data_IF_567379033692
#
_entry.id   IF_567379033692
#
_cell.length_a   1.000
_cell.length_b   1.000
_cell.length_c   1.000
_cell.angle_alpha   90.00
_cell.angle_beta   90.00
_cell.angle_gamma   90.00
#
_symmetry.space_group_name_H-M   'P 1'
#
loop_
_entity.id
_entity.type
_entity.pdbx_description
1 polymer ?
#
# COMPACT_ATOMS: atom_id res chain seq x y z
N UNK A 1 36.60 -22.01 -56.73
CA UNK A 1 35.32 -20.80 -57.13
C UNK A 1 34.70 -20.77 -56.04
N UNK A 2 34.91 -19.42 -54.49
CA UNK A 2 34.84 -18.92 -53.49
C UNK A 2 33.02 -18.70 -53.54
N UNK A 3 32.15 -19.44 -52.62
CA UNK A 3 31.31 -18.13 -52.05
C UNK A 3 31.16 -18.91 -50.59
N UNK A 4 31.50 -18.01 -49.93
CA UNK A 4 31.18 -17.44 -48.19
C UNK A 4 29.75 -16.96 -48.03
N UNK A 5 29.54 -16.99 -46.74
CA UNK A 5 28.71 -15.83 -46.61
C UNK A 5 26.90 -16.21 -46.30
N UNK A 6 26.46 -15.75 -44.55
CA UNK A 6 26.93 -15.49 -43.49
C UNK A 6 25.81 -15.88 -42.22
N UNK A 7 26.26 -15.73 -40.92
CA UNK A 7 25.62 -16.30 -39.37
C UNK A 7 25.08 -14.64 -39.62
N UNK A 8 23.87 -14.48 -39.54
CA UNK A 8 22.94 -13.68 -39.33
C UNK A 8 22.48 -13.87 -37.26
N UNK A 9 23.18 -13.85 -36.55
CA UNK A 9 22.34 -13.33 -35.10
C UNK A 9 21.07 -12.77 -35.04
N UNK A 10 20.03 -12.84 -34.72
CA UNK A 10 19.43 -12.12 -34.31
C UNK A 10 19.53 -11.51 -33.08
N UNK A 11 19.70 -10.67 -32.18
CA UNK A 11 19.53 -10.02 -30.83
C UNK A 11 18.73 -9.44 -30.56
N UNK A 12 17.51 -9.60 -30.32
CA UNK A 12 16.46 -9.07 -29.85
C UNK A 12 16.50 -8.19 -28.59
N UNK A 13 16.61 -6.84 -28.60
CA UNK A 13 17.04 -6.14 -27.66
C UNK A 13 15.83 -6.13 -26.62
N UNK A 14 15.76 -6.55 -25.53
CA UNK A 14 15.41 -6.59 -23.70
C UNK A 14 14.76 -4.79 -23.40
N UNK A 15 14.18 -4.06 -23.91
CA UNK A 15 13.11 -2.92 -23.76
C UNK A 15 12.79 -2.73 -22.05
N UNK A 16 13.96 -2.92 -21.01
CA UNK A 16 13.64 -2.75 -19.92
C UNK A 16 12.57 -1.75 -19.64
N UNK A 17 11.30 -1.80 -19.10
CA UNK A 17 10.70 -0.63 -18.99
C UNK A 17 11.12 0.12 -17.94
N UNK A 18 11.38 1.15 -17.84
CA UNK A 18 11.73 1.84 -16.70
C UNK A 18 10.53 2.89 -16.09
N UNK A 19 10.00 1.98 -15.05
CA UNK A 19 8.56 2.15 -14.33
C UNK A 19 8.86 4.01 -13.34
N UNK A 20 8.71 5.08 -14.05
CA UNK A 20 9.11 6.19 -12.98
C UNK A 20 8.46 6.35 -11.49
N UNK A 21 9.15 6.77 -10.73
CA UNK A 21 8.90 7.13 -9.24
C UNK A 21 7.61 8.48 -9.61
N UNK A 22 6.55 7.69 -9.08
CA UNK A 22 5.66 8.84 -8.56
C UNK A 22 5.88 9.65 -7.76
N UNK A 23 6.00 11.10 -7.72
CA UNK A 23 5.92 11.96 -6.77
C UNK A 23 4.82 11.90 -5.65
N UNK A 24 4.98 12.14 -4.52
CA UNK A 24 3.69 12.20 -3.24
C UNK A 24 3.08 13.42 -3.83
N UNK A 25 1.69 12.95 -3.49
CA UNK A 25 0.28 13.93 -4.30
C UNK A 25 0.14 15.20 -3.14
N UNK A 26 0.59 14.88 -2.03
CA UNK A 26 0.89 15.75 -0.28
C UNK A 26 2.22 16.25 -0.86
N UNK A 27 2.66 16.06 -1.10
CA UNK A 27 4.41 16.91 -1.62
C UNK A 27 5.16 16.36 -0.49
N UNK A 28 6.35 16.91 -0.22
CA UNK A 28 7.22 15.96 1.06
C UNK A 28 8.81 15.26 -0.26
N UNK A 29 9.24 14.48 0.89
CA UNK A 29 10.58 13.89 -0.15
C UNK A 29 9.90 12.60 -0.17
N UNK A 30 8.92 12.25 0.09
CA UNK A 30 8.27 10.84 -0.04
C UNK A 30 7.82 10.25 -1.62
N UNK A 31 8.14 9.27 -2.29
CA UNK A 31 7.62 8.54 -3.13
C UNK A 31 6.31 7.95 -3.36
N UNK A 32 5.34 8.08 -4.13
CA UNK A 32 4.06 7.44 -4.09
C UNK A 32 4.60 5.43 -4.48
N UNK A 33 4.04 5.24 -3.17
CA UNK A 33 4.11 3.23 -3.16
C UNK A 33 2.49 3.39 -4.77
N UNK A 34 3.61 2.25 -5.40
CA UNK A 34 2.61 1.65 -6.96
C UNK A 34 2.17 0.37 -6.73
N UNK A 35 3.24 -0.45 -6.21
CA UNK A 35 2.73 -1.86 -5.81
C UNK A 35 1.66 -2.01 -4.16
N UNK A 36 1.00 -1.06 -4.07
CA UNK A 36 -0.02 -0.95 -2.93
C UNK A 36 -0.94 -2.19 -2.61
N UNK A 37 -1.36 -2.99 -3.60
CA UNK A 37 -1.99 -4.25 -3.39
C UNK A 37 -1.09 -5.25 -2.25
N UNK A 38 0.08 -5.31 -2.82
CA UNK A 38 1.16 -6.34 -2.06
C UNK A 38 1.61 -5.79 -0.58
N UNK A 39 1.57 -4.51 -1.09
CA UNK A 39 2.50 -3.48 0.49
C UNK A 39 1.59 -3.93 1.57
N UNK A 40 -0.10 -3.80 1.27
CA UNK A 40 -0.89 -3.82 2.51
C UNK A 40 -1.59 -5.44 2.50
N UNK A 41 -1.52 -6.31 2.14
CA UNK A 41 -1.91 -7.93 1.18
C UNK A 41 -1.26 -8.71 2.70
N UNK A 42 -2.30 -8.82 3.43
CA UNK A 42 -1.44 -9.91 4.96
C UNK A 42 -1.22 -8.90 5.67
N UNK A 43 -1.24 -7.58 6.07
CA UNK A 43 -0.68 -6.86 6.73
C UNK A 43 -1.07 -6.26 7.80
N UNK A 44 -0.97 -5.69 8.89
CA UNK A 44 -1.67 -4.69 9.70
C UNK A 44 -0.95 -3.26 9.75
N UNK A 45 -1.74 -2.52 9.61
CA UNK A 45 -1.37 -0.93 9.14
C UNK A 45 -1.54 -0.36 10.65
N UNK A 46 -0.47 0.11 11.11
CA UNK A 46 -0.55 0.94 12.35
C UNK A 46 -0.16 2.35 11.78
N UNK A 47 -1.34 3.48 12.79
CA UNK A 47 -1.39 4.70 12.05
C UNK A 47 -2.18 5.24 13.41
N UNK A 48 -1.72 6.61 13.44
CA UNK A 48 -2.28 7.44 14.16
C UNK A 48 -2.64 9.11 13.31
N UNK A 49 -3.89 9.77 14.37
CA UNK A 49 -4.09 11.15 13.66
C UNK A 49 -4.28 11.49 14.79
N UNK A 50 -3.49 12.67 15.19
CA UNK A 50 -3.59 13.19 16.23
C UNK A 50 -3.79 12.27 17.88
N UNK A 51 -4.53 12.12 18.75
CA UNK A 51 -4.66 10.81 19.52
C UNK A 51 -4.91 9.84 19.04
N UNK A 52 -5.78 9.62 18.24
CA UNK A 52 -6.29 8.35 18.01
C UNK A 52 -5.35 7.79 16.98
N UNK A 53 -5.26 6.31 17.57
CA UNK A 53 -4.34 5.21 16.74
C UNK A 53 -5.48 3.86 16.34
N UNK A 54 -4.97 3.49 15.42
CA UNK A 54 -5.77 2.66 14.93
C UNK A 54 -4.97 1.40 14.46
N UNK A 55 -5.12 0.34 14.32
CA UNK A 55 -4.23 -1.27 14.29
C UNK A 55 -5.65 -1.75 13.26
N UNK A 56 -4.58 -2.07 11.68
CA UNK A 56 -5.62 -2.52 10.93
C UNK A 56 -5.34 -3.90 10.18
N UNK A 57 -5.66 -5.01 9.92
CA UNK A 57 -5.23 -5.57 9.75
C UNK A 57 -6.02 -6.31 7.87
N UNK A 58 -5.30 -6.36 7.02
CA UNK A 58 -5.62 -6.27 5.41
C UNK A 58 -5.61 -7.65 4.99
N UNK A 59 -7.00 -8.43 4.92
CA UNK A 59 -7.06 -9.57 4.79
C UNK A 59 -8.53 -9.70 3.59
N UNK A 60 -7.31 -10.03 2.50
CA UNK A 60 -8.62 -10.34 0.84
C UNK A 60 -8.97 -9.10 0.32
N UNK A 61 -10.12 -8.69 0.79
CA UNK A 61 -11.27 -7.24 0.92
C UNK A 61 -11.03 -6.72 1.97
N UNK A 62 -11.13 -7.68 3.18
CA UNK A 62 -11.29 -6.87 4.07
C UNK A 62 -10.59 -6.23 5.08
N UNK A 63 -10.89 -5.17 6.01
CA UNK A 63 -10.09 -4.49 6.61
C UNK A 63 -10.95 -4.94 8.10
N UNK A 64 -9.83 -5.32 9.02
CA UNK A 64 -9.84 -5.80 10.26
C UNK A 64 -9.49 -5.13 11.28
N UNK A 65 -10.35 -4.67 12.15
CA UNK A 65 -9.93 -3.93 13.63
C UNK A 65 -8.96 -5.03 14.50
N UNK A 66 -7.69 -4.76 14.65
CA UNK A 66 -7.18 -5.97 15.08
C UNK A 66 -7.75 -5.94 16.98
N UNK A 67 -8.27 -4.88 17.58
CA UNK A 67 -8.36 -4.92 18.71
C UNK A 67 -7.81 -5.35 19.85
N UNK A 68 -8.02 -6.32 20.72
CA UNK A 68 -7.18 -6.93 21.48
C UNK A 68 -6.75 -8.82 20.72
N UNK A 69 -7.16 -8.86 19.71
CA UNK A 69 -6.58 -9.97 18.73
C UNK A 69 -7.76 -11.23 18.38
N UNK A 70 -7.83 -11.92 17.56
CA UNK A 70 -9.10 -12.45 17.00
C UNK A 70 -9.16 -13.54 18.27
N UNK A 71 -9.04 -13.74 19.03
CA UNK A 71 -9.20 -14.98 20.02
C UNK A 71 -9.29 -14.59 21.46
N UNK A 72 -9.61 -13.01 21.66
CA UNK A 72 -9.91 -12.42 23.10
C UNK A 72 -11.04 -12.47 23.14
N UNK A 73 -11.68 -12.81 24.32
CA UNK A 73 -13.23 -13.22 24.78
C UNK A 73 -13.74 -11.95 24.95
N UNK A 74 -13.16 -10.85 25.13
CA UNK A 74 -13.99 -9.27 25.72
C UNK A 74 -13.84 -8.94 24.44
N UNK A 75 -12.98 -8.77 23.76
CA UNK A 75 -12.49 -7.41 22.88
C UNK A 75 -11.99 -7.93 21.34
N UNK A 76 -12.71 -9.43 20.41
CA UNK A 76 -12.08 -9.79 19.24
C UNK A 76 -11.47 -9.06 18.25
N UNK A 77 -10.80 -9.00 17.41
CA UNK A 77 -10.66 -8.75 16.29
C UNK A 77 -12.37 -8.42 15.46
N UNK A 78 -12.61 -7.67 14.81
CA UNK A 78 -13.66 -7.51 13.75
C UNK A 78 -13.43 -6.57 12.76
N UNK A 79 -14.30 -7.26 11.44
CA UNK A 79 -14.34 -6.58 10.34
C UNK A 79 -14.75 -5.29 10.35
N UNK A 80 -14.62 -4.57 10.09
CA UNK A 80 -15.02 -2.69 10.22
C UNK A 80 -15.14 -2.28 8.92
N UNK A 81 -14.42 -2.93 7.62
CA UNK A 81 -14.80 -2.37 6.12
C UNK A 81 -13.78 -3.26 5.42
N UNK A 82 -14.27 -2.89 3.94
CA UNK A 82 -13.55 -3.28 2.90
C UNK A 82 -12.42 -2.27 2.55
N UNK A 83 -11.83 -3.14 1.30
CA UNK A 83 -10.94 -1.99 0.94
C UNK A 83 -10.36 -2.36 -0.88
N UNK A 84 -10.11 -1.35 -1.50
CA UNK A 84 -9.69 -1.71 -2.92
C UNK A 84 -8.42 -1.18 -3.29
N UNK A 85 -7.81 -1.60 -4.20
CA UNK A 85 -6.77 -0.76 -4.62
C UNK A 85 -6.84 -0.84 -6.25
N UNK A 86 -6.58 0.58 -6.53
CA UNK A 86 -6.01 0.95 -8.04
C UNK A 86 -4.97 0.91 -8.20
N UNK A 87 -4.89 1.01 -9.60
CA UNK A 87 -3.01 1.12 -10.29
C UNK A 87 -2.61 2.32 -11.02
N UNK A 88 -3.07 3.06 -11.27
CA UNK A 88 -3.54 4.25 -12.43
C UNK A 88 -4.16 5.84 -12.26
N UNK A 89 -3.84 5.98 -10.96
CA UNK A 89 -2.61 6.21 -10.15
C UNK A 89 -3.20 5.42 -9.09
N UNK A 90 -1.86 4.64 -8.04
CA UNK A 90 -2.35 3.73 -7.35
C UNK A 90 -2.62 4.38 -6.00
N UNK A 91 -4.31 4.37 -5.47
CA UNK A 91 -5.38 4.33 -4.67
C UNK A 91 -5.28 2.87 -3.63
N UNK A 92 -5.47 3.76 -2.77
CA UNK A 92 -6.07 2.50 -1.93
C UNK A 92 -7.58 3.13 -1.54
N UNK A 93 -8.56 2.73 -1.59
CA UNK A 93 -10.20 3.15 -0.83
C UNK A 93 -10.85 2.14 0.13
N UNK A 94 -11.09 2.73 1.41
CA UNK A 94 -11.44 2.00 1.82
C UNK A 94 -12.88 2.69 2.80
N UNK A 95 -13.74 1.41 2.45
CA UNK A 95 -15.25 1.71 2.78
C UNK A 95 -15.62 1.22 3.99
N UNK A 96 -16.06 1.81 4.73
CA UNK A 96 -16.75 2.16 6.30
C UNK A 96 -18.00 1.68 6.26
N UNK A 97 -18.71 1.52 5.22
CA UNK A 97 -20.40 1.84 4.96
C UNK A 97 -20.93 2.95 5.45
N UNK A 98 -21.80 3.07 6.42
CA UNK A 98 -22.52 4.34 6.95
C UNK A 98 -21.02 5.27 7.89
N UNK A 99 -19.75 4.45 7.95
CA UNK A 99 -18.68 5.01 8.53
C UNK A 99 -17.91 6.16 7.36
N UNK A 100 -18.73 6.19 6.25
CA UNK A 100 -18.10 6.96 4.41
C UNK A 100 -17.31 5.82 3.89
N UNK A 101 -16.74 6.27 2.58
CA UNK A 101 -15.39 5.90 1.72
C UNK A 101 -14.88 6.21 1.77
N UNK A 102 -13.37 6.50 2.08
CA UNK A 102 -11.91 7.47 1.70
C UNK A 102 -10.80 6.51 1.34
N UNK A 103 -10.67 7.54 0.22
CA UNK A 103 -9.71 7.31 -0.80
C UNK A 103 -7.99 7.91 -0.81
N UNK A 104 -7.11 6.86 -0.32
CA UNK A 104 -5.85 7.71 0.05
C UNK A 104 -4.58 7.28 -1.36
N UNK A 105 -3.74 7.89 -1.64
CA UNK A 105 -2.78 7.86 -1.93
C UNK A 105 -1.53 7.72 -0.64
N UNK A 106 -0.66 6.48 -0.97
CA UNK A 106 0.28 5.93 -0.23
C UNK A 106 1.76 6.73 -0.57
N UNK A 107 2.23 6.84 0.26
CA UNK A 107 3.78 7.73 0.00
C UNK A 107 4.78 6.70 0.89
N UNK A 108 5.63 6.15 0.71
CA UNK A 108 6.42 5.66 1.14
C UNK A 108 7.75 7.24 1.53
N UNK A 109 7.78 7.24 3.07
CA UNK A 109 8.63 8.34 3.56
C UNK A 109 9.99 7.11 3.53
N UNK A 110 10.92 8.17 4.72
CA UNK A 110 12.22 7.82 5.05
C UNK A 110 12.24 6.23 5.44
N UNK A 111 12.72 5.06 5.38
CA UNK A 111 12.66 3.60 6.32
C UNK A 111 11.31 2.88 5.93
N UNK A 112 10.69 2.18 6.61
CA UNK A 112 9.82 1.28 6.88
C UNK A 112 8.39 2.58 7.06
N UNK A 113 8.61 3.73 7.11
CA UNK A 113 7.57 4.47 7.66
C UNK A 113 6.44 5.17 5.99
N UNK A 114 5.40 5.49 6.51
CA UNK A 114 3.88 5.07 5.66
C UNK A 114 3.34 6.82 5.51
N UNK A 115 3.26 7.46 4.81
CA UNK A 115 1.84 8.37 4.72
C UNK A 115 0.89 8.42 3.64
N UNK A 116 -0.52 8.47 4.28
CA UNK A 116 -1.58 8.79 3.70
C UNK A 116 -2.26 10.20 3.46
N UNK A 117 -2.21 10.30 2.12
CA UNK A 117 -2.59 11.16 1.17
C UNK A 117 -3.66 11.81 0.81
N UNK A 118 -5.00 12.38 1.37
CA UNK A 118 -6.06 12.83 0.81
C UNK A 118 -6.03 13.82 0.00
N UNK A 119 -5.73 13.68 -1.41
CA UNK A 119 -5.34 14.72 -2.17
C UNK A 119 -4.25 15.30 -2.05
N UNK A 120 -4.39 16.38 -2.21
CA UNK A 120 -2.92 17.39 -1.80
C UNK A 120 -2.46 17.27 -0.41
N UNK A 121 -3.40 16.74 0.49
CA UNK A 121 -2.77 16.78 1.89
C UNK A 121 -2.57 15.31 2.54
N UNK A 122 -1.80 15.70 3.73
CA UNK A 122 -0.99 14.84 4.39
C UNK A 122 -2.03 14.36 5.81
N UNK A 123 -3.10 13.60 5.77
CA UNK A 123 -3.98 13.25 6.52
C UNK A 123 -3.46 11.92 7.86
N UNK A 124 -2.36 11.41 7.09
CA UNK A 124 -1.89 10.35 8.21
C UNK A 124 -0.52 10.12 7.96
N UNK A 125 0.18 10.65 8.94
CA UNK A 125 1.81 10.17 8.44
C UNK A 125 2.52 9.25 9.85
N UNK A 126 3.74 9.02 9.38
CA UNK A 126 4.41 7.92 10.26
C UNK A 126 3.69 7.10 10.77
N UNK A 127 3.06 6.31 9.68
CA UNK A 127 2.21 4.96 9.24
C UNK A 127 3.57 3.62 9.38
N UNK A 128 2.95 2.57 10.16
CA UNK A 128 4.06 1.82 9.61
C UNK A 128 3.14 0.50 9.61
N UNK A 129 3.89 -0.49 8.61
CA UNK A 129 3.25 -1.99 8.30
C UNK A 129 3.95 -2.99 8.20
N UNK A 130 3.22 -3.77 9.44
CA UNK A 130 3.82 -4.73 9.95
C UNK A 130 3.00 -6.45 9.25
N UNK A 131 3.93 -7.42 8.93
CA UNK A 131 3.64 -8.47 8.44
C UNK A 131 2.42 -9.59 9.45
N UNK A 132 1.34 -10.03 8.95
CA UNK A 132 0.56 -10.54 9.67
C UNK A 132 -0.50 -9.35 9.96
N UNK A 133 -1.26 -10.48 11.24
CA UNK A 133 -2.46 -9.80 12.02
C UNK A 133 -2.02 -9.87 13.20
N UNK A 134 -1.23 -8.84 13.31
CA UNK A 134 -0.71 -8.16 14.98
C UNK A 134 -0.88 -6.99 15.13
N UNK A 135 -0.49 -7.11 16.59
CA UNK A 135 -0.65 -5.41 17.36
C UNK A 135 0.38 -4.75 17.13
N UNK A 136 -0.32 -3.39 17.30
CA UNK A 136 0.61 -2.34 16.66
C UNK A 136 1.51 -2.06 17.96
N UNK A 137 2.86 -1.65 18.03
CA UNK A 137 3.91 -1.60 18.77
C UNK A 137 2.96 -0.36 19.92
#
# INVERSE_FOLDING_TARGET
MSKAVWWAGLAALLSVGQASAQTCPCGGTGTRVTALAALVAGKTVCAARGAERWQQYHSGSNVIDYKQGPTDKVDPSETVATFSVTTQPANITYNYGTGGTYTYAVCADSGSTYRFCSGSSATVTGATILSGQVRCP
#
